data_IF_608727067593
#
_entry.id   IF_608727067593
#
_cell.length_a   1.000
_cell.length_b   1.000
_cell.length_c   1.000
_cell.angle_alpha   90.00
_cell.angle_beta   90.00
_cell.angle_gamma   90.00
#
_symmetry.space_group_name_H-M   'P 1'
#
loop_
_entity.id
_entity.type
_entity.pdbx_description
1 polymer ?
#
# COMPACT_ATOMS: atom_id res chain seq x y z
N UNK A 1 -26.33 -12.25 13.23
CA UNK A 1 -26.45 -11.19 13.23
C UNK A 1 -24.86 -10.27 13.99
N UNK A 2 -25.76 -10.38 15.21
CA UNK A 2 -24.82 -9.41 16.37
C UNK A 2 -23.28 -10.02 16.27
N UNK A 3 -23.20 -11.09 16.19
CA UNK A 3 -21.61 -12.01 16.36
C UNK A 3 -20.61 -11.40 15.33
N UNK A 4 -21.00 -11.26 13.93
CA UNK A 4 -20.40 -11.12 12.89
C UNK A 4 -20.31 -9.88 12.97
N UNK A 5 -21.36 -8.55 13.67
CA UNK A 5 -20.78 -6.99 13.08
C UNK A 5 -20.02 -6.90 14.66
N UNK A 6 -20.10 -7.43 15.65
CA UNK A 6 -18.61 -7.69 16.82
C UNK A 6 -17.70 -8.26 16.81
N UNK A 7 -17.30 -9.74 16.20
CA UNK A 7 -16.63 -10.11 15.49
C UNK A 7 -15.35 -9.16 14.51
N UNK A 8 -16.27 -8.43 13.78
CA UNK A 8 -15.48 -7.37 12.71
C UNK A 8 -14.84 -5.89 13.62
N UNK A 9 -15.77 -5.51 14.71
CA UNK A 9 -15.56 -4.64 15.07
C UNK A 9 -14.03 -4.94 16.27
N UNK A 10 -13.89 -6.65 16.81
CA UNK A 10 -12.75 -6.50 17.59
C UNK A 10 -12.35 -6.64 16.50
N UNK A 11 -12.40 -7.38 15.48
CA UNK A 11 -10.76 -7.51 14.18
C UNK A 11 -10.22 -6.37 14.26
N UNK A 12 -10.86 -5.46 13.95
CA UNK A 12 -10.61 -3.68 13.23
C UNK A 12 -9.97 -3.41 14.67
N UNK A 13 -10.03 -3.58 15.78
CA UNK A 13 -9.97 -2.67 16.85
C UNK A 13 -7.96 -3.17 17.28
N UNK A 14 -8.10 -4.75 17.31
CA UNK A 14 -7.15 -5.72 17.48
C UNK A 14 -5.82 -5.14 16.10
N UNK A 15 -6.09 -5.34 14.80
CA UNK A 15 -5.18 -4.61 13.84
C UNK A 15 -4.92 -3.36 14.31
N UNK A 16 -5.45 -2.32 14.48
CA UNK A 16 -5.17 -0.71 15.14
C UNK A 16 -4.19 -0.51 16.12
N UNK A 17 -4.61 -1.37 16.93
CA UNK A 17 -3.84 -1.66 18.36
C UNK A 17 -2.37 -2.16 17.85
N UNK A 18 -1.99 -3.04 17.75
CA UNK A 18 -0.53 -3.16 16.54
C UNK A 18 -0.20 -2.51 15.90
N UNK A 19 -0.94 -1.99 14.91
CA UNK A 19 -0.03 -0.86 13.86
C UNK A 19 0.22 0.01 14.94
N UNK A 20 -0.82 1.04 16.05
CA UNK A 20 -0.16 1.85 17.04
C UNK A 20 0.87 1.33 17.44
N UNK A 21 1.06 -0.10 18.18
CA UNK A 21 2.17 -0.41 18.77
C UNK A 21 3.59 -0.26 17.84
N UNK A 22 3.41 -0.60 16.58
CA UNK A 22 4.74 -0.42 15.74
C UNK A 22 4.78 0.81 15.49
N UNK A 23 3.85 1.99 15.29
CA UNK A 23 4.47 2.87 15.18
C UNK A 23 5.14 3.78 16.05
N UNK A 24 4.70 3.42 17.23
CA UNK A 24 5.18 4.25 18.56
C UNK A 24 7.14 3.85 18.65
N UNK A 25 7.07 2.10 18.08
CA UNK A 25 8.68 1.90 17.54
C UNK A 25 9.53 2.67 16.54
N UNK A 26 8.64 3.27 15.96
CA UNK A 26 9.53 3.84 14.67
C UNK A 26 8.98 5.09 14.93
N UNK A 27 8.68 5.52 15.97
CA UNK A 27 8.09 7.34 15.76
C UNK A 27 7.34 8.00 14.60
N UNK A 28 6.72 6.81 14.10
CA UNK A 28 5.71 7.21 12.88
C UNK A 28 4.28 7.62 13.32
N UNK A 29 3.78 8.41 13.10
CA UNK A 29 1.86 8.30 13.26
C UNK A 29 1.16 6.80 12.54
N UNK A 30 0.45 6.20 13.68
CA UNK A 30 -0.36 5.33 13.12
C UNK A 30 -0.77 5.20 12.05
N UNK A 31 -1.48 6.73 10.99
CA UNK A 31 -2.32 7.00 9.83
C UNK A 31 -1.47 6.82 8.78
N UNK A 32 -0.13 7.11 8.62
CA UNK A 32 1.03 6.56 7.81
C UNK A 32 0.62 5.30 7.07
N UNK A 33 1.02 4.31 8.61
CA UNK A 33 0.93 2.90 8.25
C UNK A 33 -0.36 2.27 7.49
N UNK A 34 -0.53 1.76 6.26
CA UNK A 34 -1.63 0.94 5.15
C UNK A 34 -2.48 0.30 6.22
N UNK A 35 -3.33 0.39 6.50
CA UNK A 35 -4.59 -0.56 7.01
C UNK A 35 -4.43 -1.88 6.53
N UNK A 36 -4.73 -1.85 5.20
CA UNK A 36 -5.03 -3.09 3.90
C UNK A 36 -4.08 -4.22 4.31
N UNK A 37 -2.42 -3.48 3.91
CA UNK A 37 -1.45 -3.69 4.07
C UNK A 37 -0.76 -4.08 5.41
N UNK A 38 -1.49 -3.53 6.41
CA UNK A 38 -0.91 -4.26 7.99
C UNK A 38 -1.87 -5.96 7.67
N UNK A 39 -3.51 -5.81 7.32
CA UNK A 39 -4.21 -6.99 7.57
C UNK A 39 -4.02 -7.70 6.93
N UNK A 40 -3.19 -7.75 5.65
CA UNK A 40 -2.93 -8.74 5.39
C UNK A 40 -2.03 -9.64 5.68
N UNK A 41 -0.74 -8.92 6.00
CA UNK A 41 0.39 -9.24 6.78
C UNK A 41 0.39 -10.18 8.39
N UNK A 42 -1.11 -9.31 9.31
CA UNK A 42 -1.56 -9.96 10.14
C UNK A 42 -1.98 -11.46 9.97
N UNK A 43 -3.05 -10.91 8.83
CA UNK A 43 -3.63 -12.57 8.18
C UNK A 43 -2.42 -13.46 8.34
N UNK A 44 -1.61 -13.19 7.15
CA UNK A 44 -0.68 -13.87 6.77
C UNK A 44 -0.15 -14.57 7.85
N UNK A 45 0.73 -13.84 8.93
CA UNK A 45 1.37 -14.17 9.89
C UNK A 45 0.68 -15.39 11.07
N UNK A 46 -0.71 -15.08 11.23
CA UNK A 46 -1.61 -15.80 12.02
C UNK A 46 -1.80 -17.14 11.23
N UNK A 47 -2.14 -17.24 10.22
CA UNK A 47 -2.41 -18.36 9.24
C UNK A 47 -1.15 -19.34 9.56
N UNK A 48 0.18 -18.82 9.12
CA UNK A 48 1.65 -19.95 9.60
C UNK A 48 1.34 -19.98 10.75
N UNK A 49 1.25 -18.58 11.88
CA UNK A 49 1.01 -19.59 13.57
C UNK A 49 0.02 -20.78 13.58
N UNK A 50 -1.05 -20.92 13.13
CA UNK A 50 -2.15 -21.99 12.66
C UNK A 50 -1.40 -23.30 12.47
N UNK A 51 -1.10 -23.07 11.04
CA UNK A 51 -0.09 -24.38 10.72
C UNK A 51 1.12 -24.70 11.52
N UNK A 52 1.75 -23.78 12.20
CA UNK A 52 3.03 -24.06 12.81
C UNK A 52 2.99 -24.47 14.06
N UNK A 53 2.91 -25.63 14.87
CA UNK A 53 2.82 -25.75 15.91
C UNK A 53 3.36 -25.91 16.81
N UNK A 54 4.43 -24.45 17.03
CA UNK A 54 5.72 -23.67 18.04
C UNK A 54 5.09 -22.87 18.92
N UNK A 55 4.74 -22.76 19.47
CA UNK A 55 3.44 -22.13 20.21
C UNK A 55 4.64 -21.26 21.11
N UNK A 56 5.88 -21.91 21.26
CA UNK A 56 6.83 -21.11 22.18
C UNK A 56 7.89 -19.86 21.29
N UNK A 57 7.47 -20.08 19.80
CA UNK A 57 8.14 -18.70 18.93
C UNK A 57 7.27 -17.87 18.31
N UNK A 58 6.43 -17.98 19.26
CA UNK A 58 4.45 -16.63 18.93
C UNK A 58 5.18 -15.40 19.62
N UNK A 59 6.23 -15.26 20.53
CA UNK A 59 6.21 -13.74 21.41
C UNK A 59 7.55 -13.26 20.34
N UNK A 60 8.53 -14.28 19.27
CA UNK A 60 9.31 -14.02 18.68
C UNK A 60 8.76 -13.28 16.77
N UNK A 61 7.86 -14.08 16.89
CA UNK A 61 7.11 -13.63 15.40
C UNK A 61 6.27 -12.54 15.58
N UNK A 62 5.96 -12.10 16.75
CA UNK A 62 5.15 -11.39 16.87
C UNK A 62 5.83 -9.63 16.63
N UNK A 63 7.02 -10.09 17.00
CA UNK A 63 7.89 -8.91 16.95
C UNK A 63 8.58 -8.65 15.62
N UNK A 64 8.77 -9.63 15.38
CA UNK A 64 8.79 -9.53 13.84
C UNK A 64 7.84 -9.48 12.65
N UNK A 65 6.61 -9.71 12.97
CA UNK A 65 5.23 -9.05 12.68
C UNK A 65 5.32 -7.59 12.55
N UNK A 66 5.90 -6.94 13.77
CA UNK A 66 6.27 -5.42 14.12
C UNK A 66 7.25 -4.73 13.25
N UNK A 67 7.79 -5.16 13.45
CA UNK A 67 9.22 -5.09 12.30
C UNK A 67 9.05 -4.50 11.12
N UNK A 68 8.12 -5.85 10.53
CA UNK A 68 7.54 -6.30 9.08
C UNK A 68 6.84 -4.98 8.84
N UNK A 69 5.90 -4.72 9.55
CA UNK A 69 4.75 -3.64 9.70
C UNK A 69 5.42 -2.20 9.08
N UNK A 70 6.66 -1.87 9.66
CA UNK A 70 7.62 -0.70 10.18
C UNK A 70 7.58 -0.73 8.12
N UNK A 71 7.91 -1.19 7.53
CA UNK A 71 8.57 -1.50 6.38
C UNK A 71 7.14 -1.06 5.18
N UNK A 72 6.00 -1.31 5.80
CA UNK A 72 4.26 -1.13 4.76
C UNK A 72 3.93 0.64 5.24
N UNK A 73 4.84 1.82 5.40
CA UNK A 73 4.95 3.17 5.41
C UNK A 73 4.04 3.23 4.04
N UNK A 74 3.01 4.24 4.24
CA UNK A 74 2.41 4.83 2.77
C UNK A 74 3.52 5.71 2.20
N UNK A 75 4.16 5.86 1.21
CA UNK A 75 4.87 6.93 0.36
C UNK A 75 3.77 7.59 0.02
N UNK A 76 4.22 8.80 0.15
CA UNK A 76 2.81 9.94 -0.28
C UNK A 76 3.59 10.38 -1.61
N UNK A 77 2.60 9.94 -2.39
CA UNK A 77 2.56 9.33 -3.92
C UNK A 77 3.16 11.18 -4.29
N UNK A 78 4.48 11.67 -4.92
CA UNK A 78 4.52 12.80 -5.63
C UNK A 78 3.76 13.52 -6.32
N UNK A 79 3.32 14.36 -6.73
CA UNK A 79 2.31 15.24 -7.27
C UNK A 79 2.64 15.24 -8.32
N UNK A 80 1.64 14.85 -9.45
CA UNK A 80 1.50 14.77 -11.00
C UNK A 80 2.04 15.96 -11.43
N UNK A 81 3.17 16.37 -11.36
CA UNK A 81 4.22 17.81 -12.21
C UNK A 81 3.86 17.38 -14.10
N UNK A 82 3.39 17.67 -14.58
CA UNK A 82 3.16 18.24 -16.32
C UNK A 82 4.31 19.65 -16.81
N UNK A 83 5.20 19.86 -17.30
CA UNK A 83 4.63 20.47 -17.96
C UNK A 83 4.57 20.91 -19.10
N UNK A 84 3.69 22.68 -19.21
CA UNK A 84 2.76 22.70 -20.05
C UNK A 84 3.60 23.18 -21.68
N UNK A 85 3.19 21.80 -22.21
CA UNK A 85 3.71 21.76 -23.52
C UNK A 85 3.01 21.70 -24.39
N UNK A 86 3.01 22.76 -25.79
CA UNK A 86 2.30 23.35 -26.49
C UNK A 86 2.46 22.54 -27.73
N UNK A 87 1.72 21.54 -28.39
CA UNK A 87 2.17 21.02 -29.69
C UNK A 87 2.87 21.96 -30.62
N UNK A 88 3.34 21.04 -31.33
CA UNK A 88 3.88 22.36 -32.15
C UNK A 88 3.62 21.76 -33.61
N UNK A 89 3.48 22.98 -34.20
CA UNK A 89 2.56 23.52 -35.76
C UNK A 89 2.30 22.27 -36.16
N UNK A 90 1.03 21.70 -37.36
CA UNK A 90 1.39 20.71 -37.56
C UNK A 90 1.99 21.21 -39.13
N UNK A 91 3.33 20.24 -39.79
CA UNK A 91 3.99 20.39 -40.78
C UNK A 91 3.18 19.47 -42.29
N UNK A 92 2.78 20.29 -42.54
CA UNK A 92 2.40 19.29 -44.06
C UNK A 92 3.47 18.84 -44.69
N UNK A 93 3.46 17.36 -45.46
CA UNK A 93 3.73 16.33 -45.78
C UNK A 93 3.80 17.34 -47.35
N UNK A 94 5.53 16.88 -47.79
CA UNK A 94 6.22 17.83 -49.08
C UNK A 94 5.01 16.55 -50.05
N UNK A 95 4.06 17.45 -50.94
CA UNK A 95 3.38 17.45 -52.05
C UNK A 95 3.88 17.80 -53.48
N UNK A 96 4.53 16.62 -54.15
CA UNK A 96 4.49 16.78 -55.08
C UNK A 96 3.59 17.53 -56.11
N UNK A 97 3.38 18.29 -56.47
CA UNK A 97 3.13 19.38 -57.69
C UNK A 97 3.20 18.78 -58.80
N UNK A 98 2.74 18.42 -59.73
CA UNK A 98 2.21 17.78 -61.40
C UNK A 98 1.93 19.33 -62.15
N UNK A 99 2.38 19.73 -62.58
CA UNK A 99 2.84 20.88 -63.79
C UNK A 99 1.61 20.79 -64.50
N UNK A 100 0.36 21.08 -64.97
CA UNK A 100 -0.38 21.04 -66.42
C UNK A 100 0.34 21.64 -67.41
N UNK A 101 0.42 20.77 -68.47
CA UNK A 101 1.14 20.93 -69.90
C UNK A 101 0.05 22.41 -69.84
N UNK A 102 0.64 23.09 -70.86
CA UNK A 102 0.05 24.69 -71.47
C UNK A 102 -1.00 23.92 -72.69
#
# INVERSE_FOLDING_TARGET
VYQEIWGTLIAYNMIRLEIAKAALVVKCEPTQVSFIRAFHLIQFELHWAAVTRSYGKLPASMKHLRERLVSLLNDERPDRKFDRAVKAKPQRYATRVLRKPA
#
